data_IF_171810381468
#
_entry.id   IF_171810381468
#
_cell.length_a   1.000
_cell.length_b   1.000
_cell.length_c   1.000
_cell.angle_alpha   90.00
_cell.angle_beta   90.00
_cell.angle_gamma   90.00
#
_symmetry.space_group_name_H-M   'P 1'
#
loop_
_entity.id
_entity.type
_entity.pdbx_description
1 polymer ?
#
# COMPACT_ATOMS: atom_id res chain seq x y z
N UNK A 1 9.40 -17.02 8.63
CA UNK A 1 9.61 -15.83 9.15
C UNK A 1 9.49 -14.80 8.19
N UNK A 2 9.97 -14.82 7.27
CA UNK A 2 9.93 -13.46 5.95
C UNK A 2 8.45 -13.43 5.84
N UNK A 3 7.72 -14.44 5.56
CA UNK A 3 6.49 -13.60 5.15
C UNK A 3 5.65 -13.11 6.64
N UNK A 4 5.96 -13.47 7.67
CA UNK A 4 4.85 -12.73 8.53
C UNK A 4 5.42 -11.10 8.78
N UNK A 5 6.85 -11.14 8.35
CA UNK A 5 7.53 -9.51 8.96
C UNK A 5 7.47 -8.97 7.36
N UNK A 6 6.97 -9.85 6.42
CA UNK A 6 6.53 -8.48 5.04
C UNK A 6 4.93 -8.06 5.36
N UNK A 7 4.47 -8.91 5.77
CA UNK A 7 2.68 -8.73 6.24
C UNK A 7 2.49 -7.95 7.56
N UNK A 8 3.64 -7.46 7.99
CA UNK A 8 3.54 -6.27 9.51
C UNK A 8 4.31 -5.45 8.68
N UNK A 9 5.05 -5.41 7.72
CA UNK A 9 5.61 -4.26 7.93
C UNK A 9 4.86 -3.67 6.53
N UNK A 10 4.56 -4.08 5.29
CA UNK A 10 3.31 -3.92 4.73
C UNK A 10 2.09 -3.36 4.86
N UNK A 11 1.73 -4.13 5.74
CA UNK A 11 0.55 -3.58 6.48
C UNK A 11 0.66 -2.15 7.81
N UNK A 12 1.33 -2.05 8.57
CA UNK A 12 1.79 -0.75 8.73
C UNK A 12 1.95 0.39 7.52
N UNK A 13 2.91 0.49 7.04
CA UNK A 13 3.25 1.10 5.46
C UNK A 13 1.75 1.47 5.36
N UNK A 14 1.31 0.64 4.77
CA UNK A 14 -0.35 0.87 4.66
C UNK A 14 -1.06 1.44 4.57
N UNK A 15 -1.24 1.45 6.28
CA UNK A 15 -1.97 2.23 7.45
C UNK A 15 -1.68 3.60 7.84
N UNK A 16 -0.43 3.54 7.58
CA UNK A 16 0.01 5.15 7.76
C UNK A 16 0.19 5.98 6.11
N UNK A 17 -0.10 5.45 5.48
CA UNK A 17 -0.01 5.76 3.77
C UNK A 17 -1.70 6.31 3.56
N UNK A 18 -2.47 5.70 4.37
CA UNK A 18 -4.05 5.60 4.25
C UNK A 18 -3.96 7.09 5.13
N UNK A 19 -3.37 7.53 5.94
CA UNK A 19 -3.54 8.56 7.02
C UNK A 19 -3.11 9.63 6.07
N UNK A 20 -2.06 9.74 4.96
CA UNK A 20 -1.15 10.38 4.63
C UNK A 20 -2.10 11.76 3.72
N UNK A 21 -1.54 13.05 3.84
CA UNK A 21 -2.26 13.69 3.36
C UNK A 21 -2.41 14.09 1.95
N UNK A 22 -1.29 13.75 1.11
CA UNK A 22 -1.24 13.54 -0.47
C UNK A 22 -1.67 12.17 -0.71
N UNK A 23 -1.87 11.22 -0.28
CA UNK A 23 -2.06 10.16 -0.56
C UNK A 23 -3.63 9.80 -0.92
N UNK A 24 -4.37 8.98 -2.16
CA UNK A 24 -5.87 9.12 -2.31
C UNK A 24 -6.39 7.85 -1.65
N UNK A 25 -5.85 6.84 -2.16
CA UNK A 25 -6.29 5.43 -1.47
C UNK A 25 -5.06 4.44 -1.70
N UNK A 26 -5.45 3.68 -1.01
CA UNK A 26 -4.69 2.16 -0.66
C UNK A 26 -5.38 1.30 -1.12
N UNK A 27 -4.53 0.38 -1.48
CA UNK A 27 -5.10 -1.22 -1.86
C UNK A 27 -4.13 -2.23 -1.40
N UNK A 28 -4.08 -2.00 -0.32
CA UNK A 28 -3.70 -3.56 0.87
C UNK A 28 -4.58 -4.92 0.61
N UNK A 29 -5.02 -5.92 0.25
CA UNK A 29 -5.69 -6.89 0.17
C UNK A 29 -5.91 -7.04 1.96
N UNK A 30 -5.10 -6.70 2.85
CA UNK A 30 -5.81 -6.92 4.31
C UNK A 30 -6.51 -5.93 4.79
N UNK A 31 -6.80 -4.50 4.03
CA UNK A 31 -7.62 -3.61 4.56
C UNK A 31 -8.86 -3.23 4.49
N UNK A 32 -9.56 -3.65 5.00
CA UNK A 32 -11.40 -3.62 5.16
C UNK A 32 -11.40 -2.75 3.80
N UNK A 33 -10.93 -1.43 3.68
CA UNK A 33 -11.15 -0.57 2.63
C UNK A 33 -10.87 -1.03 1.08
N UNK A 34 -9.72 -2.17 1.04
CA UNK A 34 -9.49 -2.82 -0.07
C UNK A 34 -10.71 -3.15 -0.78
N UNK A 35 -11.14 -3.16 -2.23
CA UNK A 35 -12.01 -3.97 -3.00
C UNK A 35 -11.66 -5.20 -3.39
N UNK A 36 -12.07 -6.14 -3.36
CA UNK A 36 -11.93 -7.87 -2.54
C UNK A 36 -11.53 -8.30 -1.43
N UNK A 37 -11.05 -7.49 -0.17
CA UNK A 37 -11.14 -7.69 1.04
C UNK A 37 -11.83 -9.36 1.50
N UNK A 38 -13.03 -8.90 1.14
CA UNK A 38 -13.87 -10.31 1.53
C UNK A 38 -13.41 -11.31 1.14
N UNK A 39 -13.40 -11.54 -0.44
CA UNK A 39 -12.63 -12.64 -0.95
C UNK A 39 -11.58 -13.32 -0.35
N UNK A 40 -9.99 -11.75 0.30
CA UNK A 40 -9.05 -12.12 0.42
C UNK A 40 -9.21 -12.84 1.98
N UNK A 41 -9.55 -12.47 2.73
CA UNK A 41 -10.38 -12.99 4.06
C UNK A 41 -10.73 -14.35 4.34
N UNK A 42 -11.55 -14.93 3.18
CA UNK A 42 -12.04 -16.34 2.88
C UNK A 42 -10.97 -17.01 2.41
N UNK A 43 -10.33 -16.65 0.96
CA UNK A 43 -9.29 -17.51 0.73
C UNK A 43 -7.71 -17.38 1.13
N UNK A 44 -7.37 -16.66 1.75
CA UNK A 44 -6.12 -16.07 2.56
C UNK A 44 -5.83 -16.32 4.08
N UNK A 45 -4.98 -16.67 4.49
CA UNK A 45 -4.42 -16.62 5.97
C UNK A 45 -3.38 -15.59 6.61
N UNK A 46 -3.20 -14.70 5.14
CA UNK A 46 -2.05 -13.77 5.69
C UNK A 46 -1.70 -12.63 4.19
N UNK A 47 -1.32 -11.91 4.10
CA UNK A 47 -0.80 -11.16 3.21
C UNK A 47 0.81 -11.23 3.11
N UNK A 48 1.29 -10.05 2.08
CA UNK A 48 2.73 -10.32 2.47
C UNK A 48 2.60 -8.93 2.03
N UNK A 49 3.95 -8.11 1.85
CA UNK A 49 4.68 -7.00 1.72
C UNK A 49 4.15 -5.92 0.39
N UNK A 50 3.91 -6.86 -0.79
CA UNK A 50 3.17 -5.84 -2.04
C UNK A 50 2.42 -5.25 -1.80
N UNK A 51 1.47 -3.75 -1.93
CA UNK A 51 0.45 -3.74 -2.25
C UNK A 51 1.00 -2.11 -3.10
N UNK A 52 -0.33 -1.02 -3.21
CA UNK A 52 -0.15 -0.11 -4.34
C UNK A 52 -0.71 0.80 -3.51
N UNK A 53 -1.19 2.22 -3.94
CA UNK A 53 -1.14 3.58 -3.50
C UNK A 53 -1.44 4.47 -4.48
N UNK A 54 -2.24 4.98 -4.85
CA UNK A 54 -2.49 6.72 -5.79
C UNK A 54 -2.37 7.22 -4.81
N UNK A 55 -1.80 8.70 -5.52
CA UNK A 55 -1.88 10.09 -5.27
C UNK A 55 -3.41 10.76 -5.68
N UNK A 56 -3.35 12.17 -4.84
CA UNK A 56 -4.06 12.62 -5.05
C UNK A 56 -3.95 13.41 -6.41
N UNK A 57 -2.56 13.95 -6.49
CA UNK A 57 -2.17 14.84 -7.59
C UNK A 57 -1.76 13.61 -8.74
N UNK A 58 -2.33 14.08 -9.83
CA UNK A 58 -1.54 13.49 -11.30
C UNK A 58 -0.08 14.23 -11.60
N UNK A 59 1.13 13.35 -10.91
CA UNK A 59 2.43 14.30 -11.43
C UNK A 59 2.74 14.21 -12.82
N UNK A 60 3.66 15.19 -13.17
CA UNK A 60 4.34 15.35 -14.54
C UNK A 60 5.73 14.36 -14.14
N UNK A 61 5.99 13.87 -15.60
CA UNK A 61 7.08 12.96 -15.52
C UNK A 61 8.49 13.58 -14.76
N UNK A 62 8.48 15.01 -14.33
CA UNK A 62 9.55 15.39 -14.05
C UNK A 62 9.62 15.30 -12.53
N UNK A 63 8.05 15.55 -11.89
CA UNK A 63 7.89 15.20 -10.01
C UNK A 63 7.91 13.67 -10.22
N UNK A 64 7.29 12.97 -11.20
CA UNK A 64 7.36 11.13 -10.94
C UNK A 64 9.37 10.95 -11.15
N UNK A 65 10.08 11.19 -11.60
CA UNK A 65 11.40 10.87 -11.68
C UNK A 65 11.87 11.53 -10.23
N UNK A 66 11.65 12.48 -9.94
CA UNK A 66 12.28 13.25 -8.55
C UNK A 66 11.74 12.79 -7.36
N UNK A 67 10.43 11.97 -7.30
CA UNK A 67 9.52 11.14 -6.42
C UNK A 67 10.68 9.86 -6.80
N UNK A 68 10.84 8.93 -7.50
CA UNK A 68 11.51 7.90 -7.30
C UNK A 68 12.95 7.97 -7.17
N UNK A 69 13.80 9.22 -7.29
CA UNK A 69 14.91 9.04 -7.08
C UNK A 69 15.46 9.58 -5.86
N UNK A 70 14.21 10.20 -4.70
CA UNK A 70 14.65 10.14 -3.29
C UNK A 70 13.75 9.41 -2.46
N UNK A 71 13.64 8.15 -2.78
CA UNK A 71 13.12 7.05 -2.19
C UNK A 71 14.32 5.90 -1.89
N UNK A 72 15.29 6.47 -1.27
CA UNK A 72 16.04 5.89 -0.55
C UNK A 72 15.95 6.07 0.58
#
# INVERSE_FOLDING_TARGET
>A
VRMKQHEQSGLEIARWLKQHPLVDNVYHPALSSCPGHTYFQRDFTGSNGLFSFSLKKILTTEEFSRFLDNLS
#
